data_IF_825657759434
#
_entry.id   IF_825657759434
#
_cell.length_a   1.000
_cell.length_b   1.000
_cell.length_c   1.000
_cell.angle_alpha   90.00
_cell.angle_beta   90.00
_cell.angle_gamma   90.00
#
_symmetry.space_group_name_H-M   'P 1'
#
loop_
_entity.id
_entity.type
_entity.pdbx_description
1 polymer ?
#
# COMPACT_ATOMS: atom_id res chain seq x y z
N UNK A 1 11.26 9.97 22.46
CA UNK A 1 11.00 7.99 21.56
C UNK A 1 12.52 7.99 21.14
N UNK A 2 12.82 7.05 20.98
CA UNK A 2 14.37 6.38 20.60
C UNK A 2 14.25 6.14 19.03
N UNK A 3 15.19 5.60 18.41
CA UNK A 3 15.88 6.09 17.02
C UNK A 3 14.99 5.05 16.42
N UNK A 4 14.47 5.28 15.24
CA UNK A 4 13.35 4.51 14.13
C UNK A 4 14.93 4.10 12.86
N UNK A 5 14.38 2.92 12.66
CA UNK A 5 15.73 2.55 11.90
C UNK A 5 14.81 1.77 11.00
N UNK A 6 14.58 2.70 9.60
CA UNK A 6 13.96 2.86 8.21
C UNK A 6 14.68 1.71 7.08
N UNK A 7 14.12 0.86 6.87
CA UNK A 7 14.65 -0.32 5.71
C UNK A 7 14.13 0.81 4.56
N UNK A 8 14.17 0.32 3.29
CA UNK A 8 13.63 0.89 2.11
C UNK A 8 13.32 2.21 2.27
N UNK A 9 13.97 3.61 2.78
CA UNK A 9 13.87 4.55 2.97
C UNK A 9 13.85 5.51 1.39
N UNK A 10 14.49 4.87 0.32
CA UNK A 10 14.42 5.21 -0.78
C UNK A 10 13.40 4.70 -1.54
N UNK A 11 12.46 3.96 -0.88
CA UNK A 11 11.30 3.60 -1.67
C UNK A 11 10.19 4.72 -1.39
N UNK A 12 9.37 4.40 -2.50
CA UNK A 12 7.72 5.45 -2.08
C UNK A 12 7.38 5.35 -1.17
N UNK A 13 7.07 4.91 0.03
CA UNK A 13 6.44 4.77 1.00
C UNK A 13 7.70 5.26 2.23
N UNK A 14 9.24 4.61 1.77
CA UNK A 14 9.81 5.10 2.69
C UNK A 14 10.07 6.32 2.94
N UNK A 15 10.81 6.90 1.73
CA UNK A 15 11.19 8.68 1.60
C UNK A 15 9.81 9.39 2.30
N UNK A 16 8.49 8.86 2.20
CA UNK A 16 7.65 9.48 2.38
C UNK A 16 7.67 9.65 4.77
N UNK A 17 7.72 8.13 5.00
CA UNK A 17 8.11 8.06 6.33
C UNK A 17 9.41 8.83 7.01
N UNK A 18 10.14 8.77 6.46
CA UNK A 18 11.25 9.63 6.86
C UNK A 18 11.08 10.77 7.00
N UNK A 19 10.65 11.81 6.77
CA UNK A 19 9.85 13.08 6.93
C UNK A 19 8.59 13.24 7.48
N UNK A 20 8.03 12.10 7.76
CA UNK A 20 6.52 12.22 8.54
C UNK A 20 6.48 11.39 9.87
N UNK A 21 6.91 10.91 10.10
CA UNK A 21 7.51 10.24 11.52
C UNK A 21 8.45 10.70 12.41
N UNK A 22 7.32 10.77 13.40
CA UNK A 22 8.01 11.28 14.47
C UNK A 22 9.20 10.77 15.51
N UNK A 23 10.51 11.08 15.89
CA UNK A 23 11.37 11.00 16.10
C UNK A 23 12.59 10.94 14.96
N UNK A 24 13.97 10.53 15.41
CA UNK A 24 15.02 10.41 14.61
C UNK A 24 14.88 9.32 13.97
N UNK A 25 14.68 9.71 12.49
CA UNK A 25 14.65 8.29 11.28
C UNK A 25 16.03 7.81 10.95
N UNK A 26 16.37 6.92 10.50
CA UNK A 26 17.95 6.65 10.14
C UNK A 26 17.59 5.85 9.38
N UNK A 27 17.57 6.09 7.75
CA UNK A 27 17.41 5.18 6.81
C UNK A 27 18.61 3.79 6.59
N UNK A 28 18.22 2.64 6.64
CA UNK A 28 19.36 2.15 6.55
C UNK A 28 19.29 1.01 5.32
N UNK A 29 20.36 1.44 4.67
CA UNK A 29 21.13 0.51 3.07
C UNK A 29 21.40 -0.61 3.18
N UNK A 30 20.67 -1.48 2.99
CA UNK A 30 20.57 -3.08 2.93
C UNK A 30 21.68 -3.79 2.15
N UNK A 31 21.80 -2.24 1.08
CA UNK A 31 23.00 -3.00 -0.22
C UNK A 31 24.36 -2.48 0.36
N UNK A 32 24.43 -1.59 1.28
CA UNK A 32 25.89 -1.95 1.73
C UNK A 32 26.47 -2.99 2.28
N UNK A 33 27.81 -3.17 2.08
CA UNK A 33 28.44 -4.26 3.03
C UNK A 33 28.50 -4.10 4.43
N UNK A 34 28.42 -5.02 5.65
CA UNK A 34 28.54 -4.77 6.79
C UNK A 34 27.38 -3.88 7.46
N UNK A 35 25.98 -3.28 6.95
CA UNK A 35 25.40 -2.58 6.99
C UNK A 35 24.54 -3.02 8.40
N UNK A 36 24.73 -4.15 8.90
CA UNK A 36 24.36 -4.28 10.11
C UNK A 36 25.34 -3.67 11.64
N UNK A 37 26.63 -3.07 11.26
CA UNK A 37 26.86 -2.46 11.96
C UNK A 37 26.56 -0.85 12.17
N UNK A 38 25.97 -0.67 11.04
CA UNK A 38 25.54 0.73 11.50
C UNK A 38 23.77 0.68 12.04
N UNK A 39 23.94 -0.51 12.59
CA UNK A 39 22.39 -0.52 13.87
C UNK A 39 22.77 -0.04 15.00
N UNK A 40 22.63 0.85 15.86
CA UNK A 40 22.93 1.08 17.00
C UNK A 40 22.68 0.30 18.24
N UNK A 41 23.30 0.43 19.60
CA UNK A 41 22.09 -0.86 20.70
C UNK A 41 21.24 -0.10 20.74
N UNK A 42 20.83 1.56 20.61
CA UNK A 42 19.76 1.97 21.53
C UNK A 42 18.74 2.03 20.60
N UNK A 43 18.70 1.11 19.63
CA UNK A 43 17.86 1.37 18.19
C UNK A 43 16.47 0.99 19.06
N UNK A 44 15.07 1.23 19.11
CA UNK A 44 14.00 1.05 19.73
C UNK A 44 12.80 0.27 18.29
N UNK A 45 12.82 1.04 17.34
CA UNK A 45 12.22 0.43 15.99
C UNK A 45 12.90 0.26 14.70
N UNK A 46 12.28 -0.53 14.69
CA UNK A 46 12.55 -1.46 13.02
C UNK A 46 11.44 -1.29 12.32
N UNK A 47 11.59 -0.59 11.33
CA UNK A 47 10.48 -0.67 10.15
C UNK A 47 10.78 -0.68 8.48
N UNK A 48 10.33 -2.22 8.50
CA UNK A 48 10.04 -2.55 7.34
C UNK A 48 9.40 -2.72 6.06
N UNK A 49 10.13 -1.78 4.82
CA UNK A 49 9.54 -0.85 3.89
C UNK A 49 9.85 -1.69 2.50
N UNK A 50 10.95 -2.44 2.34
CA UNK A 50 11.65 -3.02 1.52
C UNK A 50 10.39 -3.73 0.82
N UNK A 51 10.59 -3.72 -0.54
CA UNK A 51 9.85 -4.83 -0.98
C UNK A 51 9.60 -4.06 -2.66
N UNK A 52 9.02 -5.87 -3.30
CA UNK A 52 8.84 -5.40 -4.89
C UNK A 52 7.20 -5.96 -5.06
N UNK A 53 6.92 -4.78 -5.66
CA UNK A 53 5.29 -4.81 -5.54
C UNK A 53 4.87 -4.71 -7.34
N UNK A 54 5.90 -4.51 -7.69
CA UNK A 54 5.59 -4.04 -9.41
C UNK A 54 6.44 -4.03 -10.28
N UNK A 55 6.05 -4.94 -11.32
CA UNK A 55 7.46 -5.62 -12.18
C UNK A 55 6.77 -4.92 -13.81
N UNK A 56 7.64 -3.79 -14.05
CA UNK A 56 7.05 -2.75 -14.80
C UNK A 56 7.93 -3.31 -16.46
N UNK A 57 8.28 -4.30 -16.29
CA UNK A 57 8.85 -4.73 -17.56
C UNK A 57 8.53 -5.81 -18.19
N UNK A 58 7.85 -6.86 -17.37
CA UNK A 58 7.16 -8.08 -17.42
C UNK A 58 8.00 -8.89 -17.31
N UNK A 59 9.58 -9.18 -16.18
CA UNK A 59 10.41 -10.04 -16.86
C UNK A 59 11.08 -10.17 -15.01
N UNK A 60 9.88 -9.94 -14.00
CA UNK A 60 10.30 -10.58 -12.53
C UNK A 60 9.52 -11.82 -12.53
N UNK A 61 10.47 -12.56 -12.20
CA UNK A 61 10.22 -14.09 -12.24
C UNK A 61 9.94 -13.55 -10.12
N UNK A 62 9.37 -15.51 -10.12
CA UNK A 62 8.65 -15.51 -8.75
C UNK A 62 9.89 -15.15 -7.62
N UNK A 63 10.80 -15.97 -8.09
CA UNK A 63 12.37 -15.53 -7.15
C UNK A 63 12.69 -14.51 -6.54
N UNK A 64 12.50 -13.29 -7.58
CA UNK A 64 12.49 -12.09 -7.34
C UNK A 64 11.29 -11.33 -6.53
N UNK A 65 10.36 -11.91 -6.47
CA UNK A 65 9.50 -11.33 -5.48
C UNK A 65 9.78 -12.13 -4.13
N UNK A 66 10.05 -13.37 -4.13
CA UNK A 66 10.43 -14.01 -2.82
C UNK A 66 11.70 -13.36 -2.05
N UNK A 67 12.27 -13.44 -3.04
CA UNK A 67 13.98 -12.83 -2.41
C UNK A 67 13.71 -11.09 -1.91
N UNK A 68 12.87 -10.53 -2.60
CA UNK A 68 12.53 -8.91 -1.68
C UNK A 68 11.94 -9.05 -0.60
N UNK A 69 10.62 -9.45 -0.62
CA UNK A 69 9.40 -10.02 0.19
C UNK A 69 9.03 -10.89 1.41
N UNK A 70 10.37 -11.98 1.50
CA UNK A 70 10.30 -13.16 2.13
C UNK A 70 12.18 -13.54 2.76
N UNK A 71 12.65 -13.30 1.72
CA UNK A 71 14.14 -13.64 2.46
C UNK A 71 14.59 -12.55 3.13
N UNK A 72 14.53 -10.95 2.34
CA UNK A 72 15.15 -9.97 3.06
C UNK A 72 14.00 -9.86 4.67
N UNK A 73 12.73 -10.24 4.73
CA UNK A 73 12.33 -9.62 5.84
C UNK A 73 13.02 -10.72 6.76
N UNK A 74 12.78 -12.23 6.54
CA UNK A 74 14.11 -13.00 7.53
C UNK A 74 15.19 -12.44 8.13
N UNK A 75 16.26 -11.45 6.91
CA UNK A 75 17.37 -11.45 7.24
C UNK A 75 17.27 -10.51 8.49
N UNK A 76 16.31 -8.66 8.11
CA UNK A 76 15.86 -8.30 9.06
C UNK A 76 15.72 -8.36 10.11
N UNK A 77 14.64 -9.36 9.97
CA UNK A 77 14.08 -9.88 11.27
C UNK A 77 14.81 -10.66 12.49
N UNK A 78 15.83 -11.53 11.59
CA UNK A 78 17.12 -11.75 12.85
C UNK A 78 17.76 -11.02 13.04
N UNK A 79 18.36 -9.60 12.94
CA UNK A 79 18.68 -8.93 13.12
C UNK A 79 18.19 -7.72 14.29
N UNK A 80 16.49 -7.74 14.24
CA UNK A 80 16.03 -7.17 15.40
C UNK A 80 15.83 -8.21 16.39
N UNK A 81 15.76 -9.18 16.32
CA UNK A 81 15.90 -10.02 17.24
C UNK A 81 17.42 -10.26 17.96
N UNK A 82 18.13 -10.03 17.07
CA UNK A 82 19.98 -9.69 18.03
C UNK A 82 20.07 -8.36 18.92
N UNK A 83 18.98 -6.58 18.29
CA UNK A 83 19.17 -5.96 18.74
C UNK A 83 18.20 -5.93 19.83
N UNK A 84 18.41 -4.31 20.67
CA UNK A 84 17.73 -3.62 21.92
C UNK A 84 16.01 -3.65 21.15
N UNK A 85 15.93 -3.44 20.11
CA UNK A 85 14.61 -2.78 19.50
C UNK A 85 13.53 -3.81 19.67
N UNK A 86 12.34 -2.75 20.60
CA UNK A 86 11.21 -3.67 21.13
C UNK A 86 10.22 -3.93 19.58
N UNK A 87 10.21 -2.94 18.89
CA UNK A 87 9.09 -3.05 17.94
C UNK A 87 9.94 -3.62 16.43
N UNK A 88 9.47 -4.54 15.72
CA UNK A 88 9.14 -4.49 14.41
C UNK A 88 7.93 -4.40 13.80
N UNK A 89 7.95 -3.48 12.54
CA UNK A 89 7.17 -2.78 11.98
C UNK A 89 7.45 -3.72 10.36
N UNK A 90 6.59 -4.69 10.05
CA UNK A 90 6.55 -4.86 8.63
C UNK A 90 5.43 -4.42 7.78
N UNK A 91 5.95 -3.75 6.59
CA UNK A 91 4.91 -3.51 5.61
C UNK A 91 4.49 -4.72 4.86
N UNK A 92 3.52 -4.92 4.97
CA UNK A 92 2.89 -6.41 3.66
C UNK A 92 1.82 -5.43 3.04
N UNK A 93 1.03 -5.84 2.46
CA UNK A 93 -0.36 -5.24 1.37
C UNK A 93 -1.95 -6.48 1.66
N UNK A 94 -2.79 -5.59 1.40
CA UNK A 94 -4.13 -6.29 1.10
C UNK A 94 -3.95 -7.24 0.06
N UNK A 95 -2.77 -7.40 -0.57
CA UNK A 95 -2.84 -8.43 -2.15
C UNK A 95 -2.21 -9.79 -1.10
N UNK A 96 -1.66 -10.02 -0.16
CA UNK A 96 -1.63 -11.18 0.96
C UNK A 96 -3.00 -11.82 1.44
N UNK A 97 -3.99 -11.25 1.19
CA UNK A 97 -5.29 -11.91 1.45
C UNK A 97 -5.84 -11.62 0.06
N UNK A 98 -6.01 -10.86 -0.62
CA UNK A 98 -6.90 -10.55 -1.93
C UNK A 98 -6.78 -9.52 -2.55
N UNK A 99 -6.70 -9.78 -4.17
CA UNK A 99 -6.38 -8.97 -5.12
C UNK A 99 -7.30 -8.44 -6.25
N UNK A 100 -8.84 -9.07 -5.99
CA UNK A 100 -9.62 -9.19 -7.04
C UNK A 100 -10.73 -8.81 -6.48
N UNK A 101 -11.68 -8.63 -7.37
CA UNK A 101 -13.28 -8.51 -6.44
C UNK A 101 -13.78 -9.37 -5.39
N UNK A 102 -14.23 -8.47 -4.42
CA UNK A 102 -15.03 -9.73 -3.30
C UNK A 102 -16.45 -8.64 -2.94
N UNK A 103 -17.21 -9.26 -2.65
CA UNK A 103 -18.61 -8.67 -1.92
C UNK A 103 -18.45 -8.24 -0.72
N UNK A 104 -17.97 -9.22 0.57
CA UNK A 104 -17.93 -8.94 1.55
C UNK A 104 -16.84 -7.81 2.20
N UNK A 105 -17.14 -7.24 3.01
CA UNK A 105 -15.74 -5.63 3.81
C UNK A 105 -14.52 -6.63 4.17
N UNK A 106 -13.41 -6.60 3.37
CA UNK A 106 -12.17 -7.67 3.96
C UNK A 106 -11.71 -7.24 5.35
N UNK A 107 -11.85 -8.24 6.46
CA UNK A 107 -11.17 -8.14 7.82
C UNK A 107 -9.65 -8.62 7.85
N UNK A 108 -9.31 -8.41 8.77
CA UNK A 108 -8.22 -9.21 9.53
C UNK A 108 -8.13 -10.75 9.43
N UNK A 109 -9.60 -11.11 10.36
CA UNK A 109 -9.79 -12.80 10.07
C UNK A 109 -10.44 -12.93 8.79
N UNK A 110 -10.21 -12.31 7.45
CA UNK A 110 -11.06 -13.08 6.41
C UNK A 110 -9.28 -14.06 5.60
N UNK A 111 -9.70 -15.06 5.21
CA UNK A 111 -9.41 -16.14 4.45
C UNK A 111 -8.31 -15.45 3.78
N UNK A 112 -7.13 -15.33 3.33
CA UNK A 112 -6.43 -15.25 2.44
C UNK A 112 -5.99 -16.16 1.17
N UNK A 113 -5.97 -15.67 0.04
CA UNK A 113 -5.97 -16.58 -1.13
C UNK A 113 -5.80 -15.75 -2.18
N UNK A 114 -4.31 -15.36 -2.25
CA UNK A 114 -3.27 -14.30 -3.23
C UNK A 114 -2.90 -15.15 -4.19
N UNK A 115 -3.16 -14.94 -5.69
CA UNK A 115 -2.91 -14.88 -7.02
C UNK A 115 -1.75 -14.76 -7.34
N UNK A 116 -1.05 -13.71 -6.84
CA UNK A 116 -0.04 -13.08 -7.70
C UNK A 116 1.60 -13.81 -6.89
N UNK A 117 2.59 -13.71 -8.07
CA UNK A 117 3.36 -14.11 -6.89
C UNK A 117 3.82 -12.72 -5.79
N UNK A 118 3.47 -11.69 -6.12
CA UNK A 118 3.91 -10.57 -5.19
C UNK A 118 2.86 -10.83 -4.09
N UNK A 119 1.52 -11.13 -3.75
CA UNK A 119 0.40 -11.20 -3.13
C UNK A 119 1.10 -12.91 -1.68
N UNK A 120 1.26 -13.58 -2.91
CA UNK A 120 1.99 -15.08 -2.46
C UNK A 120 3.44 -14.61 -1.56
N UNK A 121 4.31 -13.99 -2.09
CA UNK A 121 5.35 -13.44 -1.18
C UNK A 121 5.09 -12.69 0.34
N UNK A 122 4.15 -11.75 -0.20
CA UNK A 122 4.00 -11.20 1.08
C UNK A 122 3.09 -12.05 2.05
N UNK A 123 2.07 -12.89 1.51
CA UNK A 123 1.66 -13.68 2.48
C UNK A 123 2.36 -14.96 3.41
N UNK A 124 4.00 -15.16 2.65
CA UNK A 124 4.73 -16.43 3.61
C UNK A 124 5.33 -15.35 4.26
N UNK A 125 5.64 -14.35 3.52
CA UNK A 125 6.22 -13.06 4.63
C UNK A 125 5.83 -12.92 6.44
N UNK A 126 4.43 -12.99 6.45
CA UNK A 126 3.59 -12.59 7.56
C UNK A 126 3.41 -13.98 8.11
N UNK A 127 3.31 -15.17 7.49
CA UNK A 127 3.61 -16.01 8.08
C UNK A 127 4.54 -16.78 8.58
N UNK A 128 5.98 -16.38 8.14
CA UNK A 128 6.83 -16.44 8.42
C UNK A 128 7.19 -15.86 10.28
N UNK A 129 6.52 -14.76 10.41
CA UNK A 129 7.18 -13.60 11.25
C UNK A 129 6.08 -14.04 12.53
N UNK A 130 4.45 -14.59 12.16
CA UNK A 130 3.71 -15.08 13.08
C UNK A 130 4.13 -16.32 13.55
N UNK A 131 4.71 -16.53 13.73
CA UNK A 131 5.31 -18.11 14.10
C UNK A 131 6.64 -18.39 14.53
N UNK A 132 6.99 -17.02 14.88
CA UNK A 132 8.16 -16.23 16.18
C UNK A 132 7.71 -16.01 17.31
N UNK A 133 8.88 -17.13 18.00
CA UNK A 133 8.72 -16.70 19.24
C UNK A 133 9.29 -15.75 20.11
N UNK A 134 8.86 -14.80 20.47
CA UNK A 134 9.46 -13.56 21.03
C UNK A 134 9.87 -13.33 22.09
N UNK A 135 11.20 -12.30 22.34
CA UNK A 135 11.28 -12.22 23.77
C UNK A 135 10.39 -11.27 24.18
N UNK A 136 10.64 -11.46 25.87
CA UNK A 136 9.57 -10.24 26.64
C UNK A 136 9.37 -8.80 26.10
N UNK A 137 8.87 -8.25 25.77
CA UNK A 137 8.64 -6.65 25.51
C UNK A 137 9.23 -6.88 24.09
N UNK A 138 9.42 -7.09 22.82
CA UNK A 138 9.21 -7.07 21.96
C UNK A 138 7.68 -7.75 21.23
N UNK A 139 7.62 -6.96 20.15
CA UNK A 139 6.29 -6.75 19.13
C UNK A 139 6.62 -6.84 17.97
N UNK A 140 5.82 -7.40 17.34
CA UNK A 140 5.50 -7.19 15.73
C UNK A 140 4.20 -6.59 15.42
N UNK A 141 4.10 -5.82 14.70
CA UNK A 141 2.96 -4.97 13.95
C UNK A 141 3.58 -5.56 12.52
N UNK A 142 2.04 -6.00 11.67
CA UNK A 142 2.57 -6.80 10.32
C UNK A 142 1.06 -5.86 9.87
N UNK A 143 1.42 -4.40 9.06
CA UNK A 143 0.51 -3.77 8.25
C UNK A 143 0.40 -4.58 6.76
N UNK A 144 -1.13 -4.23 6.52
CA UNK A 144 -1.58 -4.83 5.43
C UNK A 144 -2.66 -3.05 4.46
N UNK A 145 -1.47 -2.21 3.93
CA UNK A 145 -2.15 -1.29 3.31
C UNK A 145 -2.90 -1.97 2.14
N UNK A 146 -3.60 -0.85 1.74
CA UNK A 146 -4.77 -1.12 0.65
C UNK A 146 -3.55 -0.29 -0.40
N UNK A 147 -4.28 0.06 -1.36
CA UNK A 147 -3.24 1.20 -2.45
C UNK A 147 -3.16 2.55 -1.70
N UNK A 148 -1.74 2.31 -1.68
CA UNK A 148 -0.73 3.27 -1.18
C UNK A 148 -0.88 4.55 -1.89
N UNK A 149 -1.03 5.90 -2.32
CA UNK A 149 -0.83 6.74 -2.64
C UNK A 149 -0.13 8.50 -2.27
N UNK A 150 -0.02 9.43 -2.72
CA UNK A 150 0.57 10.19 -2.52
C UNK A 150 1.75 10.78 -3.41
N UNK A 151 2.07 12.13 -3.06
CA UNK A 151 3.03 12.96 -3.86
C UNK A 151 4.18 11.88 -4.32
N UNK A 152 4.38 11.94 -5.72
CA UNK A 152 5.72 11.14 -5.91
C UNK A 152 4.95 10.11 -6.63
N UNK A 153 3.79 9.65 -6.29
CA UNK A 153 2.77 7.88 -7.32
C UNK A 153 3.32 7.66 -8.60
N UNK A 154 4.20 6.56 -8.85
CA UNK A 154 4.27 6.30 -9.93
C UNK A 154 3.20 5.15 -10.87
N UNK A 155 2.49 4.77 -9.91
CA UNK A 155 1.89 3.87 -10.07
C UNK A 155 0.19 4.08 -11.04
N UNK A 156 -0.65 3.36 -11.20
CA UNK A 156 -2.22 3.44 -11.49
C UNK A 156 -3.19 4.63 -11.71
N UNK A 157 -2.57 5.42 -10.68
CA UNK A 157 -3.26 6.67 -10.25
C UNK A 157 -2.40 7.82 -10.94
N UNK A 158 -1.31 7.74 -11.40
CA UNK A 158 -0.50 8.57 -12.32
C UNK A 158 -0.95 8.55 -13.61
N UNK A 159 -0.99 7.24 -13.80
CA UNK A 159 -1.62 6.89 -15.43
C UNK A 159 -3.43 7.30 -15.54
N UNK A 160 -3.90 7.23 -14.48
CA UNK A 160 -5.33 7.69 -14.74
C UNK A 160 -5.67 9.15 -14.99
N UNK A 161 -4.71 9.98 -14.35
CA UNK A 161 -4.27 11.44 -14.29
C UNK A 161 -3.97 11.59 -15.57
N UNK A 162 -2.61 10.69 -16.11
CA UNK A 162 -1.98 11.85 -17.27
C UNK A 162 -3.28 11.26 -18.84
N UNK A 163 -4.13 10.67 -18.13
CA UNK A 163 -5.32 10.35 -19.42
C UNK A 163 -6.38 11.44 -19.28
N UNK A 164 -6.60 11.41 -18.12
CA UNK A 164 -7.87 12.16 -18.08
C UNK A 164 -7.42 13.93 -17.91
N UNK A 165 -6.18 14.32 -17.92
CA UNK A 165 -5.91 15.55 -18.24
C UNK A 165 -5.55 15.95 -19.31
N UNK A 166 -5.31 14.92 -20.36
CA UNK A 166 -4.96 15.16 -21.79
C UNK A 166 -6.56 15.51 -22.30
N UNK A 167 -7.51 15.02 -21.66
CA UNK A 167 -8.61 15.14 -21.93
C UNK A 167 -9.36 14.06 -22.67
N UNK A 168 -8.67 13.23 -22.65
CA UNK A 168 -9.09 11.41 -23.35
C UNK A 168 -9.98 11.45 -22.42
N UNK A 169 -11.06 10.49 -23.35
CA UNK A 169 -12.37 10.18 -22.65
C UNK A 169 -12.46 9.35 -22.11
N UNK A 170 -13.00 8.74 -20.46
CA UNK A 170 -13.31 7.99 -19.90
C UNK A 170 -13.67 6.95 -19.92
N UNK A 171 -13.88 5.88 -20.80
CA UNK A 171 -15.11 4.72 -21.34
C UNK A 171 -15.64 3.83 -20.35
N UNK A 172 -15.46 3.81 -19.36
CA UNK A 172 -15.79 2.96 -18.15
C UNK A 172 -17.40 3.84 -16.75
N UNK A 173 -17.58 4.96 -17.33
CA UNK A 173 -18.79 5.55 -16.52
C UNK A 173 -20.17 4.58 -16.52
N UNK A 174 -20.68 3.61 -17.33
CA UNK A 174 -21.66 2.85 -16.81
C UNK A 174 -21.04 1.86 -15.76
N UNK A 175 -19.77 1.51 -14.89
CA UNK A 175 -19.38 0.51 -14.34
C UNK A 175 -19.28 1.60 -13.28
N UNK A 176 -19.96 0.58 -11.88
CA UNK A 176 -19.59 1.46 -10.43
C UNK A 176 -18.67 0.45 -10.05
N UNK A 177 -18.41 1.31 -9.10
CA UNK A 177 -17.00 0.15 -8.58
C UNK A 177 -16.73 1.13 -6.73
N UNK A 178 -16.36 0.44 -5.91
CA UNK A 178 -15.08 1.09 -4.92
C UNK A 178 -14.81 0.10 -4.41
N UNK A 179 -13.51 0.98 -3.98
CA UNK A 179 -12.36 0.55 -3.14
C UNK A 179 -11.96 1.23 -2.51
N UNK A 180 -11.13 0.91 -1.64
CA UNK A 180 -10.46 1.61 -0.45
C UNK A 180 -9.16 2.06 -0.46
N UNK A 181 -8.83 2.51 -0.42
CA UNK A 181 -7.22 4.06 -0.68
C UNK A 181 -6.63 3.66 0.59
N UNK A 182 -5.42 3.87 0.61
CA UNK A 182 -4.85 4.94 1.92
C UNK A 182 -3.87 6.24 1.13
N UNK A 183 -3.70 7.20 1.89
CA UNK A 183 -2.88 8.03 1.85
C UNK A 183 -2.00 7.76 2.57
N UNK A 184 -0.29 8.49 2.14
CA UNK A 184 1.05 8.17 2.81
C UNK A 184 0.84 9.08 4.11
N UNK A 185 -0.29 10.22 4.32
CA UNK A 185 -0.26 10.57 5.57
C UNK A 185 -1.12 10.56 6.67
N UNK A 186 -2.31 9.03 6.04
CA UNK A 186 -2.98 8.34 7.29
C UNK A 186 -1.94 7.13 7.35
N UNK A 187 -1.08 6.80 6.39
CA UNK A 187 0.11 5.51 6.90
C UNK A 187 0.67 5.64 8.28
N UNK A 188 1.32 6.95 7.72
CA UNK A 188 2.69 7.88 8.93
C UNK A 188 1.66 8.27 10.18
N UNK A 189 0.48 8.66 9.84
CA UNK A 189 -0.30 8.98 11.36
C UNK A 189 -0.35 7.78 11.91
N UNK A 190 -0.95 6.32 11.43
CA UNK A 190 -1.25 5.28 12.53
C UNK A 190 0.51 4.44 12.65
N UNK A 191 1.22 4.69 11.76
CA UNK A 191 2.79 4.54 12.35
C UNK A 191 2.69 5.12 13.69
N UNK A 192 3.05 6.31 13.89
CA UNK A 192 3.02 7.23 14.45
C UNK A 192 1.73 7.36 15.70
N UNK A 193 1.00 6.47 15.61
CA UNK A 193 -0.25 5.47 17.03
C UNK A 193 0.55 4.27 17.40
N UNK A 194 1.12 3.49 16.44
CA UNK A 194 1.61 2.73 16.94
C UNK A 194 2.46 2.46 17.79
N UNK A 195 3.54 3.32 17.29
CA UNK A 195 4.95 3.30 18.39
C UNK A 195 4.56 4.32 19.33
N UNK A 196 3.80 4.87 19.68
CA UNK A 196 3.58 5.67 20.56
C UNK A 196 2.75 4.44 21.52
N UNK A 197 1.96 3.79 21.39
CA UNK A 197 1.20 3.23 21.60
C UNK A 197 1.69 1.55 21.74
N UNK A 198 2.89 1.07 21.59
CA UNK A 198 2.72 -0.33 21.39
C UNK A 198 2.96 -1.19 22.64
N UNK A 199 2.84 -0.74 23.56
CA UNK A 199 2.73 -1.38 25.13
C UNK A 199 1.49 -1.72 25.15
N UNK A 200 0.65 -0.78 24.91
CA UNK A 200 -0.78 -1.26 24.94
C UNK A 200 -1.66 -1.63 24.26
N UNK A 201 -0.99 -1.94 23.06
CA UNK A 201 -1.95 -2.25 22.23
C UNK A 201 -1.10 -3.59 21.87
N UNK A 202 -1.64 -4.77 21.28
CA UNK A 202 -1.46 -6.47 20.53
C UNK A 202 -0.74 -5.99 19.10
N UNK A 203 0.44 -7.03 19.01
CA UNK A 203 1.14 -7.14 18.13
C UNK A 203 0.68 -7.97 17.42
N UNK A 204 0.36 -7.92 15.83
CA UNK A 204 -0.42 -8.96 15.13
C UNK A 204 -0.72 -7.94 13.52
N UNK A 205 -1.31 -8.48 12.47
CA UNK A 205 -1.64 -7.94 11.30
C UNK A 205 -2.96 -7.01 11.57
N UNK A 206 -3.05 -5.83 11.20
CA UNK A 206 -3.94 -5.00 11.16
C UNK A 206 -3.82 -4.54 9.53
N UNK A 207 -5.01 -4.36 9.06
CA UNK A 207 -5.73 -3.70 7.96
C UNK A 207 -5.11 -2.06 7.50
N UNK A 208 -4.37 -1.13 7.05
CA UNK A 208 -4.22 0.13 6.93
C UNK A 208 -5.02 0.27 5.67
N UNK A 209 -6.19 1.28 5.95
CA UNK A 209 -6.37 2.11 4.49
C UNK A 209 -7.21 3.44 5.34
N UNK A 210 -7.86 4.47 4.27
CA UNK A 210 -8.50 5.21 4.51
C UNK A 210 -10.18 5.09 5.10
N UNK A 211 -10.78 5.69 5.63
CA UNK A 211 -12.06 5.37 6.24
C UNK A 211 -13.26 5.39 5.79
N UNK A 212 -13.32 6.02 4.26
CA UNK A 212 -14.57 5.66 3.21
C UNK A 212 -13.37 5.27 2.16
N UNK A 213 -14.36 4.42 1.27
CA UNK A 213 -14.20 4.01 -0.41
C UNK A 213 -14.36 5.50 -1.39
N UNK A 214 -13.31 5.10 -2.23
CA UNK A 214 -13.79 5.93 -3.40
C UNK A 214 -14.23 5.25 -4.61
N UNK A 215 -14.73 5.42 -5.47
CA UNK A 215 -15.01 4.41 -6.80
C UNK A 215 -14.35 5.48 -7.87
N UNK A 216 -13.76 5.03 -8.93
CA UNK A 216 -13.27 5.43 -9.99
C UNK A 216 -13.71 6.70 -10.85
N UNK A 217 -15.23 6.88 -10.94
CA UNK A 217 -15.82 8.39 -11.34
C UNK A 217 -14.99 9.30 -10.41
N UNK A 218 -15.59 9.33 -8.61
CA UNK A 218 -14.98 10.51 -8.13
C UNK A 218 -13.83 10.87 -7.91
N UNK A 219 -12.87 9.68 -8.28
CA UNK A 219 -11.59 10.18 -8.79
C UNK A 219 -11.05 11.02 -10.27
N UNK A 220 -11.62 10.47 -10.81
CA UNK A 220 -12.14 10.91 -12.18
C UNK A 220 -12.47 13.00 -11.73
N UNK A 221 -13.50 12.64 -11.01
CA UNK A 221 -14.03 13.92 -10.75
C UNK A 221 -13.09 14.97 -9.99
N UNK A 222 -12.25 14.71 -8.89
CA UNK A 222 -11.33 14.90 -8.45
C UNK A 222 -10.27 15.60 -9.30
N UNK A 223 -9.96 14.94 -10.32
CA UNK A 223 -8.68 15.34 -11.61
C UNK A 223 -9.11 16.17 -12.41
N UNK A 224 -10.62 16.08 -12.71
CA UNK A 224 -10.77 16.87 -13.23
C UNK A 224 -11.33 18.75 -12.54
N UNK A 225 -11.09 18.62 -11.29
CA UNK A 225 -11.30 19.97 -10.39
C UNK A 225 -10.28 20.55 -10.14
N UNK A 226 -9.45 19.72 -9.63
CA UNK A 226 -8.00 19.81 -10.12
C UNK A 226 -7.12 20.61 -11.27
N UNK A 227 -7.69 20.22 -12.44
CA UNK A 227 -7.34 21.19 -13.55
C UNK A 227 -8.36 21.81 -14.10
N UNK A 228 -9.08 22.02 -13.05
CA UNK A 228 -10.10 23.31 -13.74
C UNK A 228 -11.01 23.02 -14.74
N UNK A 229 -10.87 21.62 -15.35
CA UNK A 229 -12.00 20.90 -16.49
C UNK A 229 -12.96 20.00 -16.21
N UNK A 230 -14.06 19.80 -16.73
CA UNK A 230 -14.74 19.02 -16.05
C UNK A 230 -14.59 17.49 -17.45
N UNK A 231 -14.35 16.46 -16.86
CA UNK A 231 -14.37 15.30 -17.47
C UNK A 231 -14.94 14.62 -18.28
N UNK A 232 -14.50 14.13 -19.57
CA UNK A 232 -15.60 13.47 -20.03
C UNK A 232 -15.53 12.08 -20.18
N UNK A 233 -16.68 11.60 -19.19
CA UNK A 233 -17.06 10.17 -19.12
C UNK A 233 -18.41 9.57 -19.91
N UNK A 234 -17.86 8.76 -20.78
CA UNK A 234 -18.78 8.18 -21.50
C UNK A 234 -19.16 6.56 -20.81
N UNK A 235 -20.56 6.43 -20.73
CA UNK A 235 -20.93 5.12 -20.08
C UNK A 235 -21.64 4.47 -21.48
N UNK A 236 -20.74 3.57 -22.14
CA UNK A 236 -21.18 2.51 -23.63
C UNK A 236 -21.78 1.34 -22.49
N UNK A 237 -22.66 0.65 -22.90
CA UNK A 237 -23.29 -0.43 -22.72
C UNK A 237 -22.21 -1.25 -22.16
N UNK A 238 -22.02 -1.92 -21.07
CA UNK A 238 -21.50 -2.57 -20.60
C UNK A 238 -21.04 -4.09 -21.36
N UNK A 239 -21.79 -4.53 -21.94
CA UNK A 239 -21.34 -5.45 -22.90
C UNK A 239 -20.57 -5.48 -23.89
N UNK A 240 -20.54 -4.00 -24.81
CA UNK A 240 -19.57 -3.63 -25.62
C UNK A 240 -18.43 -3.21 -24.90
N UNK A 241 -18.35 -3.03 -24.10
CA UNK A 241 -16.81 -3.17 -23.39
C UNK A 241 -16.27 -4.33 -22.76
N UNK A 242 -17.29 -5.36 -22.56
CA UNK A 242 -16.62 -6.78 -22.30
C UNK A 242 -16.20 -7.36 -23.47
N UNK A 243 -17.17 -6.75 -24.42
CA UNK A 243 -16.55 -7.61 -25.90
C UNK A 243 -15.21 -6.70 -26.42
N UNK A 244 -15.02 -5.72 -26.21
CA UNK A 244 -13.39 -5.05 -26.52
C UNK A 244 -12.42 -5.43 -25.59
N UNK A 245 -12.76 -5.71 -24.13
CA UNK A 245 -11.85 -6.35 -23.52
C UNK A 245 -11.50 -7.99 -24.12
N UNK A 246 -12.78 -9.01 -24.37
CA UNK A 246 -12.38 -10.17 -24.96
C UNK A 246 -11.47 -9.99 -25.90
N UNK A 247 -11.72 -9.19 -26.50
CA UNK A 247 -10.58 -9.14 -28.36
C UNK A 247 -9.33 -8.88 -27.65
N UNK A 248 -9.33 -7.88 -26.82
CA UNK A 248 -7.77 -7.23 -26.13
C UNK A 248 -7.21 -8.53 -25.54
N UNK A 249 -7.60 -9.60 -25.14
CA UNK A 249 -7.43 -10.95 -24.78
C UNK A 249 -6.39 -11.71 -26.23
N UNK A 250 -7.61 -11.67 -26.99
CA UNK A 250 -6.81 -12.03 -28.41
C UNK A 250 -5.40 -10.96 -29.28
N UNK A 251 -5.58 -10.06 -28.70
CA UNK A 251 -4.69 -9.12 -29.63
C UNK A 251 -3.60 -8.11 -29.04
N UNK A 252 -4.14 -8.17 -28.43
CA UNK A 252 -2.81 -7.37 -27.37
C UNK A 252 -2.86 -6.08 -27.16
N UNK A 253 -4.28 -5.63 -27.11
CA UNK A 253 -5.10 -3.93 -27.18
C UNK A 253 -4.87 -3.87 -25.44
N UNK A 254 -4.51 -2.44 -24.99
CA UNK A 254 -4.21 -1.36 -24.28
C UNK A 254 -5.32 -2.09 -23.15
N UNK A 255 -6.56 -2.20 -23.59
CA UNK A 255 -7.43 -3.06 -22.78
C UNK A 255 -8.25 -4.89 -22.55
N UNK A 256 -8.14 -5.47 -21.99
CA UNK A 256 -8.23 -6.32 -22.04
C UNK A 256 -8.76 -7.16 -20.72
N UNK A 257 -9.66 -8.42 -20.35
CA UNK A 257 -10.56 -8.58 -19.88
C UNK A 257 -10.02 -8.61 -17.90
N UNK A 258 -8.28 -8.94 -17.99
CA UNK A 258 -8.37 -9.15 -16.41
C UNK A 258 -7.79 -7.16 -16.33
N UNK A 259 -7.18 -6.57 -16.97
CA UNK A 259 -7.06 -5.09 -16.46
C UNK A 259 -8.17 -4.24 -16.48
N UNK A 260 -9.59 -4.48 -17.06
CA UNK A 260 -10.82 -4.29 -17.30
C UNK A 260 -11.55 -4.85 -15.95
N UNK A 261 -11.21 -6.03 -15.48
CA UNK A 261 -11.99 -6.56 -14.32
C UNK A 261 -10.94 -5.82 -13.07
N UNK A 262 -9.77 -5.41 -13.18
CA UNK A 262 -9.19 -4.62 -12.10
C UNK A 262 -9.60 -3.35 -11.86
N UNK A 263 -10.31 -2.37 -13.16
CA UNK A 263 -10.53 -1.34 -12.92
C UNK A 263 -12.15 -1.21 -12.86
N UNK A 264 -12.57 -2.14 -13.15
CA UNK A 264 -14.47 -2.09 -12.58
C UNK A 264 -14.63 -2.60 -11.22
N UNK A 265 -13.69 -3.51 -10.56
CA UNK A 265 -14.18 -4.84 -9.39
C UNK A 265 -13.91 -3.63 -8.26
N UNK A 266 -15.18 -4.31 -7.02
CA UNK A 266 -14.86 -3.87 -5.81
C UNK A 266 -14.22 -4.53 -5.06
N UNK A 267 -13.36 -3.59 -3.90
CA UNK A 267 -12.71 -3.93 -2.91
C UNK A 267 -12.36 -3.17 -1.68
N UNK A 268 -13.07 -3.54 -0.92
CA UNK A 268 -13.67 -2.82 0.65
C UNK A 268 -12.64 -3.36 1.74
N UNK A 269 -11.91 -2.56 1.83
CA UNK A 269 -11.12 -3.49 3.31
C UNK A 269 -11.88 -2.42 4.40
N UNK A 270 -11.70 -3.30 6.11
CA UNK A 270 -12.18 -2.49 7.19
C UNK A 270 -10.37 -2.00 7.85
N UNK A 271 -10.76 -1.16 7.89
CA UNK A 271 -9.34 -0.25 9.52
C UNK A 271 -9.68 -0.38 10.86
N UNK A 272 -11.41 -1.11 11.18
CA UNK A 272 -11.84 -1.00 12.35
C UNK A 272 -10.64 -1.53 13.39
N UNK A 273 -10.05 -2.52 13.37
CA UNK A 273 -9.39 -3.43 14.19
C UNK A 273 -7.81 -2.32 14.34
N UNK A 274 -7.45 -1.97 14.13
CA UNK A 274 -6.39 -0.66 13.91
C UNK A 274 -6.65 0.48 14.88
N UNK A 275 -8.12 1.10 14.42
CA UNK A 275 -8.79 2.00 15.07
C UNK A 275 -9.34 1.95 16.50
N UNK A 276 -10.08 0.46 16.48
CA UNK A 276 -10.49 0.11 18.19
C UNK A 276 -9.25 -0.02 18.99
N UNK A 277 -7.50 -1.01 18.45
CA UNK A 277 -6.94 -0.97 18.70
C UNK A 277 -6.02 0.43 19.72
N UNK A 278 -5.22 1.17 18.56
CA UNK A 278 -5.31 2.65 18.95
C UNK A 278 -6.30 3.64 19.48
N UNK A 279 -7.84 2.92 19.85
CA UNK A 279 -8.54 4.35 20.59
C UNK A 279 -8.83 5.30 20.29
N UNK A 280 -9.34 5.17 18.32
CA UNK A 280 -9.37 6.83 17.19
C UNK A 280 -10.37 6.45 16.64
N UNK A 281 -11.51 7.52 16.61
CA UNK A 281 -12.58 7.70 15.80
C UNK A 281 -11.93 7.43 14.26
N UNK A 282 -11.90 8.51 14.02
CA UNK A 282 -11.66 8.44 12.41
C UNK A 282 -10.04 8.87 12.05
N UNK A 283 -9.61 8.64 11.18
CA UNK A 283 -8.62 9.05 10.44
C UNK A 283 -8.02 10.88 9.93
N UNK A 284 -7.02 11.65 10.45
CA UNK A 284 -6.99 12.51 10.16
C UNK A 284 -7.08 13.39 8.84
N UNK A 285 -7.36 12.81 8.14
CA UNK A 285 -7.50 12.92 6.83
C UNK A 285 -8.43 12.21 5.85
N UNK A 286 -9.22 12.37 5.02
CA UNK A 286 -10.69 11.84 4.96
C UNK A 286 -10.22 11.58 3.32
N UNK A 287 -10.39 10.11 3.00
CA UNK A 287 -10.20 9.60 1.63
C UNK A 287 -9.97 10.33 0.41
N UNK A 288 -11.32 11.41 0.26
CA UNK A 288 -11.36 12.34 -0.60
C UNK A 288 -10.23 13.66 -0.60
N UNK A 289 -9.98 14.03 -0.02
CA UNK A 289 -8.92 15.19 0.79
C UNK A 289 -7.49 14.52 0.44
N UNK A 290 -7.05 12.93 0.66
CA UNK A 290 -5.56 12.30 0.68
C UNK A 290 -5.50 12.76 -1.10
N UNK A 291 -6.49 11.95 -1.48
CA UNK A 291 -6.70 11.85 -3.11
C UNK A 291 -6.75 13.34 -3.92
N UNK A 292 -6.91 14.23 -3.51
CA UNK A 292 -7.06 15.41 -3.78
C UNK A 292 -5.57 15.92 -3.85
N UNK A 293 -4.85 15.90 -2.58
CA UNK A 293 -3.42 16.17 -2.02
C UNK A 293 -2.75 15.46 -2.89
N UNK A 294 -2.80 14.25 -3.56
CA UNK A 294 -1.82 13.87 -4.44
C UNK A 294 -2.27 13.80 -5.96
N UNK A 295 -3.15 14.16 -6.35
CA UNK A 295 -3.56 14.90 -7.90
C UNK A 295 -3.09 16.29 -7.70
N UNK A 296 -3.04 17.10 -6.87
CA UNK A 296 -2.56 18.32 -7.19
C UNK A 296 -1.23 17.80 -7.07
N UNK A 297 -0.11 17.13 -6.72
CA UNK A 297 1.02 17.00 -6.25
C UNK A 297 1.48 16.71 -7.66
N UNK A 298 0.68 15.84 -9.10
CA UNK A 298 1.00 15.72 -9.99
C UNK A 298 0.96 16.81 -11.40
N UNK A 299 0.15 18.00 -10.72
CA UNK A 299 0.40 19.20 -11.59
C UNK A 299 1.73 19.93 -11.42
N UNK A 300 2.04 19.82 -9.95
CA UNK A 300 3.41 20.40 -9.66
C UNK A 300 4.81 20.17 -10.47
N UNK A 301 4.78 18.66 -9.62
CA UNK A 301 5.66 18.00 -10.61
C UNK A 301 6.04 18.20 -12.63
N UNK A 302 4.99 19.03 -12.87
CA UNK A 302 5.10 19.04 -14.39
C UNK A 302 5.99 20.56 -14.95
N UNK A 303 5.81 21.70 -13.68
CA UNK A 303 6.54 23.03 -13.98
C UNK A 303 8.42 22.08 -13.71
#
# INVERSE_FOLDING_TARGET
MGDIFLFGASGFLGSHLQSKLEGEVIGVNIRQQNWQENIPDDANVFINCIGKAHDHNGTATEHDFYFANYELVKVLFEEFLKSNAQIFIHISSIAAVEENERKEVLTEDSVGNPQSHYGKSKKAAEEYLLKQSLPSGKKIFILRPTMIHGEGDKGNLTLLYKIISKGIPYPLGAFKNSRTFVSVDNVAFLMNEIIKKYKEIEGGIYHITDDEPLSTKKIIEIIGEAKGKKPIVLSPPKFLINSLAKMGDMISLPINSKRLKKMTSNLIVSNQKIKTALNIDSLPISAEEGMKKTIESFILDKK
#
